data_IF_710623311944
#
_entry.id   IF_710623311944
#
_cell.length_a   1.000
_cell.length_b   1.000
_cell.length_c   1.000
_cell.angle_alpha   90.00
_cell.angle_beta   90.00
_cell.angle_gamma   90.00
#
_symmetry.space_group_name_H-M   'P 1'
#
loop_
_entity.id
_entity.type
_entity.pdbx_description
1 polymer ?
#
# COMPACT_ATOMS: atom_id res chain seq x y z
N UNK A 1 -6.10 20.96 17.33
CA UNK A 1 -5.18 21.59 16.12
C UNK A 1 -4.90 20.00 15.74
N UNK A 2 -4.05 19.38 16.54
CA UNK A 2 -3.36 18.05 16.03
C UNK A 2 -4.27 17.27 14.98
N UNK A 3 -5.57 16.85 15.51
CA UNK A 3 -6.20 16.54 14.82
C UNK A 3 -6.74 16.52 13.26
N UNK A 4 -6.77 18.46 13.06
CA UNK A 4 -6.96 18.49 11.84
C UNK A 4 -5.89 18.21 11.02
N UNK A 5 -4.98 18.62 10.95
CA UNK A 5 -3.37 18.66 10.48
C UNK A 5 -2.97 17.09 10.22
N UNK A 6 -3.50 16.17 10.93
CA UNK A 6 -3.96 15.02 10.60
C UNK A 6 -4.38 14.72 9.25
N UNK A 7 -5.76 14.87 9.41
CA UNK A 7 -6.64 14.95 7.95
C UNK A 7 -6.37 15.16 6.49
N UNK A 8 -5.92 16.63 6.91
CA UNK A 8 -5.11 17.33 5.95
C UNK A 8 -4.39 16.50 5.26
N UNK A 9 -3.27 16.13 5.95
CA UNK A 9 -2.06 15.27 5.52
C UNK A 9 -2.55 14.01 5.31
N UNK A 10 -3.81 13.36 5.77
CA UNK A 10 -4.25 12.32 4.78
C UNK A 10 -5.13 12.59 3.61
N UNK A 11 -5.49 14.21 2.80
CA UNK A 11 -6.09 13.95 1.97
C UNK A 11 -4.93 14.49 1.02
N UNK A 12 -4.39 14.80 1.56
CA UNK A 12 -3.30 15.61 0.37
C UNK A 12 -2.51 14.32 0.05
N UNK A 13 -2.00 13.05 0.75
CA UNK A 13 -1.58 12.06 0.81
C UNK A 13 -2.44 11.13 -0.39
N UNK A 14 -3.53 10.67 0.01
CA UNK A 14 -4.27 10.45 -0.95
C UNK A 14 -4.42 11.17 -2.86
N UNK A 15 -4.05 12.61 -2.72
CA UNK A 15 -4.05 13.22 -3.87
C UNK A 15 -3.23 12.96 -4.54
N UNK A 16 -1.68 13.27 -3.77
CA UNK A 16 -0.52 12.75 -4.06
C UNK A 16 -0.30 10.96 -4.83
N UNK A 17 -1.05 10.32 -3.98
CA UNK A 17 -1.04 8.80 -4.23
C UNK A 17 -2.14 9.18 -5.79
N UNK A 18 -3.34 8.74 -5.50
CA UNK A 18 -4.49 8.66 -6.93
C UNK A 18 -4.23 9.62 -7.88
N UNK A 19 -2.90 10.82 -7.94
CA UNK A 19 -2.23 11.07 -9.51
C UNK A 19 -1.28 9.92 -10.04
N UNK A 20 -0.50 10.17 -8.76
CA UNK A 20 0.73 8.73 -9.30
C UNK A 20 -0.33 7.39 -9.39
N UNK A 21 -1.26 6.69 -9.38
CA UNK A 21 -2.20 5.75 -9.52
C UNK A 21 -2.56 6.11 -11.38
N UNK A 22 -3.13 7.39 -11.65
CA UNK A 22 -3.62 7.78 -12.52
C UNK A 22 -2.39 7.74 -13.88
N UNK A 23 -0.77 7.99 -13.15
CA UNK A 23 -0.23 8.35 -14.10
C UNK A 23 0.04 6.78 -14.27
N UNK A 24 0.22 6.01 -13.29
CA UNK A 24 0.90 4.16 -13.79
C UNK A 24 -0.66 3.61 -14.44
N UNK A 25 -1.73 3.92 -14.61
CA UNK A 25 -2.89 3.15 -15.02
C UNK A 25 -2.87 3.64 -16.68
N UNK A 26 -2.92 5.51 -16.86
CA UNK A 26 -2.38 6.06 -18.45
C UNK A 26 -0.99 5.36 -19.13
N UNK A 27 -0.30 4.14 -18.25
CA UNK A 27 1.00 4.35 -19.17
C UNK A 27 1.23 2.67 -18.97
N UNK A 28 -0.17 1.88 -18.33
CA UNK A 28 -0.45 0.31 -18.43
C UNK A 28 0.74 -0.17 -17.63
N UNK A 29 1.10 0.73 -16.71
CA UNK A 29 1.74 -0.27 -15.51
C UNK A 29 0.83 -0.45 -13.90
N UNK A 30 1.82 -1.38 -13.21
CA UNK A 30 1.19 -1.94 -12.27
C UNK A 30 1.80 -1.81 -11.35
N UNK A 31 1.45 -1.44 -9.59
CA UNK A 31 1.86 -1.56 -8.48
C UNK A 31 2.20 -3.19 -7.77
N UNK A 32 2.76 -2.99 -6.70
CA UNK A 32 2.03 -4.45 -5.77
C UNK A 32 1.37 -4.11 -4.64
N UNK A 33 0.81 -5.27 -4.06
CA UNK A 33 -0.49 -4.98 -3.04
C UNK A 33 -1.71 -4.73 -3.96
N UNK A 34 -2.45 -4.30 -2.93
CA UNK A 34 -3.91 -3.94 -2.94
C UNK A 34 -4.71 -3.28 -4.28
N UNK A 35 -3.69 -2.18 -5.13
CA UNK A 35 -3.43 -1.72 -5.48
C UNK A 35 -3.07 -2.50 -7.16
N UNK A 36 -1.77 -3.12 -7.36
CA UNK A 36 -1.54 -4.03 -8.20
C UNK A 36 -2.67 -4.57 -8.73
N UNK A 37 -3.31 -5.72 -7.79
CA UNK A 37 -4.69 -6.16 -7.81
C UNK A 37 -5.65 -5.81 -8.68
N UNK A 38 -6.14 -4.68 -8.21
CA UNK A 38 -6.79 -3.60 -8.98
C UNK A 38 -6.74 -2.98 -10.37
N UNK A 39 -5.30 -2.70 -10.72
CA UNK A 39 -4.61 -2.50 -11.71
C UNK A 39 -4.89 -3.88 -12.68
N UNK A 40 -4.92 -4.49 -12.13
CA UNK A 40 -4.95 -5.77 -13.33
C UNK A 40 -6.40 -6.11 -13.41
N UNK A 41 -6.87 -6.31 -12.46
CA UNK A 41 -8.55 -6.59 -12.69
C UNK A 41 -8.83 -5.44 -13.74
N UNK A 42 -8.86 -4.23 -13.54
CA UNK A 42 -9.80 -3.58 -13.72
C UNK A 42 -9.52 -3.48 -15.49
N UNK A 43 -8.83 -4.07 -16.36
CA UNK A 43 -9.34 -4.24 -17.88
C UNK A 43 -9.95 -5.88 -17.79
N UNK A 44 -10.18 -6.42 -17.20
CA UNK A 44 -10.57 -7.85 -17.28
C UNK A 44 -11.81 -7.80 -16.66
N UNK A 45 -12.24 -7.05 -15.77
CA UNK A 45 -13.68 -6.31 -15.30
C UNK A 45 -15.03 -5.69 -15.58
N UNK A 46 -13.82 -4.84 -16.25
CA UNK A 46 -14.51 -3.69 -16.93
C UNK A 46 -15.02 -2.87 -15.97
N UNK A 47 -15.57 -2.95 -14.66
CA UNK A 47 -15.31 -2.04 -13.33
C UNK A 47 -13.82 -1.06 -13.12
N UNK A 48 -14.22 0.02 -12.80
CA UNK A 48 -13.28 1.29 -12.23
C UNK A 48 -12.35 0.61 -11.35
N UNK A 49 -11.06 1.12 -11.47
CA UNK A 49 -10.15 0.84 -10.58
C UNK A 49 -10.89 1.46 -9.08
N UNK A 50 -11.21 2.54 -8.75
CA UNK A 50 -11.68 2.40 -7.37
C UNK A 50 -12.74 1.44 -6.90
N UNK A 51 -13.84 1.33 -7.43
CA UNK A 51 -14.86 0.15 -7.05
C UNK A 51 -13.88 -1.23 -6.84
N UNK A 52 -12.80 -1.70 -7.66
CA UNK A 52 -11.96 -2.67 -7.60
C UNK A 52 -10.90 -2.56 -6.41
N UNK A 53 -10.45 -1.62 -6.49
CA UNK A 53 -9.49 -1.17 -5.07
C UNK A 53 -10.20 -1.04 -3.44
N UNK A 54 -11.86 -0.73 -3.76
CA UNK A 54 -12.50 -0.45 -2.38
C UNK A 54 -13.00 -2.08 -2.19
N UNK A 55 -13.36 -2.74 -3.56
CA UNK A 55 -14.05 -3.86 -2.70
C UNK A 55 -12.70 -5.05 -2.41
N UNK A 56 -11.44 -5.16 -3.00
CA UNK A 56 -10.33 -5.70 -2.43
C UNK A 56 -10.00 -5.27 -1.28
N UNK A 57 -10.47 -4.09 -0.98
CA UNK A 57 -10.02 -3.82 0.65
C UNK A 57 -10.84 -4.49 1.72
N UNK A 58 -12.09 -4.28 1.43
CA UNK A 58 -13.03 -4.60 2.06
C UNK A 58 -12.75 -5.83 3.40
N UNK A 59 -12.18 -7.35 2.82
CA UNK A 59 -11.92 -8.15 3.88
C UNK A 59 -10.55 -7.77 4.58
N UNK A 60 -9.76 -7.11 4.35
CA UNK A 60 -9.07 -6.71 5.19
C UNK A 60 -9.04 -5.53 6.27
N UNK A 61 -9.98 -5.07 5.86
CA UNK A 61 -10.59 -3.90 7.06
C UNK A 61 -10.78 -5.03 8.65
N UNK A 62 -11.70 -5.71 8.26
CA UNK A 62 -12.11 -6.74 9.21
C UNK A 62 -10.83 -6.82 10.09
N UNK A 63 -9.74 -7.68 9.25
CA UNK A 63 -8.75 -8.16 10.26
C UNK A 63 -7.69 -6.86 10.52
N UNK A 64 -7.72 -5.67 10.40
CA UNK A 64 -7.06 -4.78 11.13
C UNK A 64 -7.69 -4.11 12.04
N UNK A 65 -8.97 -4.25 12.23
CA UNK A 65 -10.07 -4.22 13.54
C UNK A 65 -9.74 -4.84 14.27
N UNK A 66 -9.26 -6.07 14.34
CA UNK A 66 -8.53 -6.82 15.12
C UNK A 66 -7.33 -7.08 15.52
N UNK A 67 -6.55 -6.73 14.64
CA UNK A 67 -4.91 -6.91 14.65
C UNK A 67 -4.33 -5.71 15.13
N UNK A 68 -4.94 -4.48 14.65
CA UNK A 68 -4.14 -3.32 14.75
C UNK A 68 -5.12 -2.28 15.61
N UNK A 69 -6.39 -2.13 15.81
CA UNK A 69 -7.42 -1.19 16.24
C UNK A 69 -8.08 -0.23 15.17
N UNK A 70 -9.12 -0.04 16.09
CA UNK A 70 -10.63 0.26 15.52
C UNK A 70 -10.06 1.63 14.34
N UNK A 71 -9.37 2.65 15.61
CA UNK A 71 -9.06 4.11 15.08
C UNK A 71 -8.25 4.12 14.01
N UNK A 72 -6.96 3.05 13.61
CA UNK A 72 -6.15 2.95 12.25
C UNK A 72 -6.86 2.52 11.48
N UNK A 73 -8.31 1.60 11.58
CA UNK A 73 -8.78 0.64 10.71
C UNK A 73 -9.89 2.10 9.80
N UNK A 74 -10.57 3.02 10.96
CA UNK A 74 -11.52 3.95 10.32
C UNK A 74 -11.02 4.74 9.24
N UNK A 75 -9.31 5.03 9.90
CA UNK A 75 -8.62 6.40 9.24
C UNK A 75 -8.36 5.47 7.98
N UNK A 76 -7.74 4.37 7.75
CA UNK A 76 -7.40 3.51 6.56
C UNK A 76 -8.47 3.61 5.60
N UNK A 77 -9.80 3.34 6.11
CA UNK A 77 -10.90 2.85 5.58
C UNK A 77 -11.32 4.13 4.52
N UNK A 78 -11.50 5.52 5.07
CA UNK A 78 -11.92 6.80 4.91
C UNK A 78 -10.90 6.86 3.67
N UNK A 79 -8.94 7.02 4.01
CA UNK A 79 -8.21 7.00 3.44
C UNK A 79 -8.24 6.19 2.18
N UNK A 80 -8.86 4.72 1.65
CA UNK A 80 -8.97 4.30 1.01
C UNK A 80 -10.37 4.28 -0.21
N UNK A 81 -11.22 4.41 0.81
CA UNK A 81 -12.79 5.21 -0.21
C UNK A 81 -12.39 6.75 -0.75
N UNK A 82 -11.41 7.85 0.10
CA UNK A 82 -10.86 8.81 -0.96
C UNK A 82 -10.16 8.86 -1.77
N UNK A 83 -9.51 7.79 -1.99
CA UNK A 83 -8.46 7.45 -3.03
C UNK A 83 -9.15 6.92 -4.27
N UNK A 84 -10.15 6.05 -4.07
CA UNK A 84 -10.97 5.23 -4.88
C UNK A 84 -11.62 6.07 -5.75
N UNK A 85 -12.51 7.15 -4.73
CA UNK A 85 -13.16 8.29 -5.84
C UNK A 85 -12.38 9.25 -6.21
N UNK A 86 -10.76 9.71 -5.83
CA UNK A 86 -10.07 10.27 -6.64
C UNK A 86 -9.78 9.67 -7.54
N UNK A 87 -9.28 8.70 -8.05
CA UNK A 87 -8.54 7.48 -8.73
C UNK A 87 -9.28 7.52 -9.71
N UNK A 88 -10.54 7.20 -9.47
CA UNK A 88 -11.69 7.19 -10.80
C UNK A 88 -11.76 8.77 -11.46
N UNK A 89 -12.41 9.57 -10.75
CA UNK A 89 -12.17 11.03 -10.35
C UNK A 89 -11.19 11.59 -11.64
N UNK A 90 -9.75 10.92 -11.35
CA UNK A 90 -8.92 11.82 -11.72
C UNK A 90 -8.42 11.14 -13.28
N UNK A 91 -8.89 9.70 -13.91
CA UNK A 91 -8.85 9.35 -14.80
C UNK A 91 -9.58 9.40 -15.70
N UNK A 92 -11.11 10.03 -15.57
CA UNK A 92 -12.27 10.34 -16.12
C UNK A 92 -12.35 11.93 -16.61
N UNK A 93 -11.62 12.76 -16.05
CA UNK A 93 -11.47 14.25 -15.68
C UNK A 93 -10.51 14.83 -16.11
N UNK A 94 -9.04 14.07 -15.81
CA UNK A 94 -7.54 14.63 -15.85
C UNK A 94 -7.10 13.67 -16.63
N UNK A 95 -7.11 12.75 -17.74
CA UNK A 95 -6.57 11.69 -18.22
C UNK A 95 -4.90 12.44 -18.66
N UNK A 96 -4.25 12.61 -17.80
CA UNK A 96 -2.79 12.35 -18.46
C UNK A 96 -1.93 11.49 -18.89
N UNK A 97 -2.33 11.45 -20.26
CA UNK A 97 -1.24 10.68 -20.96
C UNK A 97 0.22 11.36 -21.18
N UNK A 98 1.30 10.73 -20.57
CA UNK A 98 2.33 11.22 -20.79
C UNK A 98 3.05 10.38 -22.03
N UNK A 99 3.61 10.57 -23.03
CA UNK A 99 4.18 10.25 -24.07
C UNK A 99 4.99 8.46 -24.12
N UNK A 100 6.06 8.33 -23.03
CA UNK A 100 6.83 7.43 -22.64
C UNK A 100 6.74 6.83 -21.11
N UNK A 101 6.21 5.26 -21.29
CA UNK A 101 6.78 4.85 -19.75
C UNK A 101 7.64 4.69 -19.20
N UNK A 102 9.16 5.29 -19.68
CA UNK A 102 9.72 5.71 -19.11
C UNK A 102 9.82 7.12 -17.98
N UNK A 103 9.19 7.59 -18.15
CA UNK A 103 9.32 9.01 -18.28
C UNK A 103 7.58 9.03 -16.43
N UNK A 104 6.81 8.28 -16.84
CA UNK A 104 5.71 8.16 -16.31
C UNK A 104 6.26 7.50 -14.83
N UNK A 105 6.55 6.11 -14.99
CA UNK A 105 7.26 5.31 -14.03
C UNK A 105 8.23 6.13 -12.37
N UNK A 106 8.97 6.69 -13.11
CA UNK A 106 9.58 7.44 -11.63
C UNK A 106 8.86 8.20 -11.31
N UNK A 107 7.88 8.89 -12.11
CA UNK A 107 7.11 10.09 -11.61
C UNK A 107 6.04 9.78 -10.79
N UNK A 108 5.24 8.54 -11.07
CA UNK A 108 4.48 7.94 -10.40
C UNK A 108 5.19 7.13 -9.13
N UNK A 109 6.33 6.54 -8.98
CA UNK A 109 6.74 6.27 -7.66
C UNK A 109 6.79 7.06 -6.70
N UNK A 110 7.37 8.29 -7.54
CA UNK A 110 7.72 9.46 -6.53
C UNK A 110 6.86 9.78 -5.76
N UNK A 111 5.71 10.28 -6.85
CA UNK A 111 4.53 11.07 -6.20
C UNK A 111 3.39 10.24 -5.36
N UNK A 112 3.44 8.63 -5.93
CA UNK A 112 2.87 7.68 -4.57
C UNK A 112 3.26 7.74 -3.36
N UNK A 113 5.34 7.40 -3.68
CA UNK A 113 5.76 7.26 -2.32
C UNK A 113 5.65 8.21 -1.45
N UNK A 114 6.01 9.83 -1.93
CA UNK A 114 5.40 10.94 -1.33
C UNK A 114 4.35 10.74 -0.42
N UNK A 115 2.90 10.45 -1.22
CA UNK A 115 1.48 10.42 -0.69
C UNK A 115 1.32 9.46 0.39
N UNK A 116 2.16 7.98 0.53
CA UNK A 116 1.99 7.18 1.00
C UNK A 116 3.17 7.31 2.21
N UNK A 117 3.88 8.21 2.51
CA UNK A 117 5.09 9.11 3.59
C UNK A 117 3.51 9.67 4.42
N UNK A 118 3.20 11.05 3.97
CA UNK A 118 2.05 11.24 4.23
C UNK A 118 0.92 10.57 4.76
N UNK A 119 0.88 9.48 4.43
CA UNK A 119 -0.44 8.72 4.45
C UNK A 119 -0.14 7.73 6.44
N UNK A 120 0.99 7.44 6.10
CA UNK A 120 1.66 6.39 6.93
C UNK A 120 2.26 6.95 8.44
N UNK A 121 2.40 8.20 8.19
CA UNK A 121 2.72 9.15 9.23
C UNK A 121 1.82 9.77 10.46
N UNK A 122 0.38 9.73 9.52
CA UNK A 122 -0.64 10.09 10.46
C UNK A 122 -1.39 8.50 10.57
N UNK A 123 -0.90 7.35 10.42
CA UNK A 123 -1.28 6.23 10.58
C UNK A 123 -2.53 5.77 10.53
N UNK A 124 -2.35 6.06 8.70
CA UNK A 124 -3.01 5.82 7.44
C UNK A 124 -2.73 4.64 6.88
N UNK A 125 -3.14 3.62 6.25
CA UNK A 125 -2.68 2.70 5.17
C UNK A 125 -3.76 2.33 3.54
N UNK A 126 -3.11 2.34 2.63
CA UNK A 126 -3.95 1.87 1.88
C UNK A 126 -3.38 0.67 1.51
N UNK A 127 -2.75 -0.38 1.97
CA UNK A 127 -2.83 -1.97 1.71
C UNK A 127 -3.26 -2.69 2.60
N UNK A 128 -4.18 -3.73 2.41
CA UNK A 128 -4.54 -4.62 2.94
C UNK A 128 -4.23 -5.73 2.71
N UNK A 129 -2.95 -5.98 1.77
CA UNK A 129 -2.10 -7.54 1.98
C UNK A 129 -1.18 -7.04 2.72
N UNK A 130 -0.53 -6.24 3.43
CA UNK A 130 -0.05 -6.22 4.18
C UNK A 130 -0.97 -6.20 6.17
N UNK A 131 -2.04 -6.45 6.12
CA UNK A 131 -3.10 -6.97 7.13
C UNK A 131 -2.91 -8.26 7.07
N UNK A 132 -3.15 -9.10 5.48
CA UNK A 132 -3.23 -10.04 5.71
C UNK A 132 -1.55 -10.80 5.91
N UNK A 133 -0.91 -10.40 5.47
CA UNK A 133 0.35 -11.11 5.99
C UNK A 133 1.16 -11.04 7.60
N UNK A 134 0.44 -9.85 8.70
CA UNK A 134 0.27 -9.35 10.21
C UNK A 134 -0.76 -10.65 10.52
N UNK A 135 -1.77 -10.81 9.92
CA UNK A 135 -2.75 -11.91 10.25
C UNK A 135 -2.36 -13.62 10.27
N UNK A 136 -1.81 -13.45 9.09
CA UNK A 136 -1.37 -15.32 9.14
C UNK A 136 0.06 -15.45 9.38
N UNK A 137 1.03 -14.31 9.88
CA UNK A 137 1.59 -14.53 10.81
C UNK A 137 1.49 -14.94 12.07
N UNK A 138 0.40 -14.28 13.10
CA UNK A 138 0.27 -14.31 14.35
C UNK A 138 -1.10 -15.59 14.31
N UNK A 139 -1.61 -16.03 13.06
CA UNK A 139 -2.64 -17.08 13.46
C UNK A 139 -1.80 -18.64 12.64
N UNK A 140 -1.03 -18.42 12.17
CA UNK A 140 0.03 -19.71 11.50
C UNK A 140 1.45 -19.47 11.55
N UNK A 141 1.94 -18.41 12.30
CA UNK A 141 3.11 -18.20 12.16
C UNK A 141 4.36 -18.16 10.48
N UNK A 142 3.37 -17.66 9.46
CA UNK A 142 3.87 -17.83 8.36
C UNK A 142 4.70 -16.77 8.39
N UNK A 143 6.21 -16.40 8.18
CA UNK A 143 6.86 -16.09 7.55
C UNK A 143 6.04 -14.30 6.64
N UNK A 144 6.04 -12.96 7.29
CA UNK A 144 5.31 -11.81 6.44
C UNK A 144 5.69 -11.62 4.89
N UNK A 145 6.96 -11.78 5.12
CA UNK A 145 8.08 -11.88 3.74
C UNK A 145 7.58 -12.20 2.68
N UNK A 146 7.55 -14.11 3.17
CA UNK A 146 6.95 -14.74 1.79
C UNK A 146 5.43 -14.88 1.80
N UNK A 147 4.66 -14.37 2.27
CA UNK A 147 3.38 -14.04 2.28
C UNK A 147 3.30 -12.77 1.07
N UNK A 148 4.19 -11.30 1.44
CA UNK A 148 3.97 -10.60 0.87
C UNK A 148 4.85 -11.08 -1.08
N UNK A 149 6.12 -11.43 -0.49
CA UNK A 149 6.36 -11.82 -2.30
C UNK A 149 5.79 -12.50 -2.78
N UNK A 150 5.05 -13.72 -2.38
CA UNK A 150 4.04 -14.73 -2.78
C UNK A 150 2.85 -14.32 -3.99
N UNK A 151 1.94 -12.79 -3.37
CA UNK A 151 1.22 -12.36 -3.48
C UNK A 151 1.16 -11.10 -4.64
N UNK A 152 2.95 -10.76 -4.41
CA UNK A 152 3.40 -9.45 -5.42
C UNK A 152 3.50 -10.55 -6.79
N UNK A 153 4.10 -11.53 -6.64
CA UNK A 153 4.87 -12.77 -7.50
C UNK A 153 3.22 -12.75 -8.05
N UNK A 154 1.94 -13.65 -7.43
CA UNK A 154 0.99 -13.44 -8.25
C UNK A 154 0.24 -12.40 -9.06
N UNK A 155 0.66 -11.45 -8.39
CA UNK A 155 0.26 -9.67 -9.09
C UNK A 155 1.09 -9.55 -10.24
N UNK A 156 2.10 -10.27 -10.55
CA UNK A 156 3.24 -9.77 -11.41
C UNK A 156 2.99 -10.73 -12.19
N UNK A 157 2.64 -12.00 -12.37
CA UNK A 157 2.48 -12.97 -13.67
C UNK A 157 1.10 -12.30 -13.77
N UNK A 158 0.10 -11.96 -13.16
CA UNK A 158 -1.46 -11.35 -13.67
C UNK A 158 -1.02 -10.40 -14.70
N UNK A 159 0.02 -9.33 -14.53
CA UNK A 159 0.38 -8.37 -15.02
C UNK A 159 1.08 -8.36 -16.36
N UNK A 160 1.89 -9.91 -16.51
CA UNK A 160 2.49 -10.05 -17.55
C UNK A 160 1.69 -10.59 -18.45
N UNK A 161 0.26 -11.12 -18.28
CA UNK A 161 -0.32 -11.29 -18.75
C UNK A 161 -1.39 -11.00 -19.64
N UNK A 162 -1.94 -9.67 -19.20
CA UNK A 162 -2.92 -8.90 -19.42
C UNK A 162 -1.45 -7.33 -19.86
N UNK A 163 -0.73 -7.00 -19.75
CA UNK A 163 -0.06 -5.95 -19.98
C UNK A 163 1.75 -6.32 -20.82
N UNK A 164 2.11 -7.28 -20.30
CA UNK A 164 3.20 -7.88 -20.98
C UNK A 164 4.42 -7.46 -20.47
N UNK A 165 5.12 -8.22 -20.66
CA UNK A 165 6.45 -8.31 -20.44
C UNK A 165 7.61 -6.38 -19.84
N UNK A 166 7.10 -6.13 -20.64
CA UNK A 166 7.75 -4.85 -21.21
C UNK A 166 7.31 -3.50 -20.44
N UNK A 167 6.08 -3.88 -20.34
CA UNK A 167 5.72 -2.83 -18.93
C UNK A 167 5.77 -2.85 -17.61
N UNK A 168 5.60 -4.70 -17.39
CA UNK A 168 5.94 -4.79 -15.95
C UNK A 168 7.50 -4.74 -16.14
N UNK A 169 8.14 -4.53 -16.77
CA UNK A 169 10.04 -3.93 -16.49
C UNK A 169 9.86 -2.55 -16.21
N UNK A 170 9.07 -1.68 -16.77
CA UNK A 170 8.92 -0.42 -16.50
C UNK A 170 8.12 0.13 -15.14
N UNK A 171 6.86 -1.25 -14.62
CA UNK A 171 6.46 -0.88 -13.47
C UNK A 171 8.00 -1.42 -12.42
N UNK A 172 8.70 -2.36 -12.44
CA UNK A 172 9.86 -2.02 -11.76
C UNK A 172 10.67 -0.32 -11.08
N UNK A 173 10.53 0.04 -12.06
CA UNK A 173 11.38 1.40 -12.57
C UNK A 173 10.43 2.15 -11.10
N UNK A 174 9.10 2.09 -11.27
CA UNK A 174 8.27 2.66 -10.57
C UNK A 174 8.07 2.13 -8.88
N UNK A 175 8.27 1.11 -8.88
CA UNK A 175 8.09 0.36 -7.92
C UNK A 175 9.55 0.80 -7.10
N UNK A 176 10.42 0.92 -7.61
CA UNK A 176 12.14 1.32 -7.40
C UNK A 176 11.95 2.14 -6.22
N UNK A 177 11.12 3.41 -7.76
CA UNK A 177 11.56 4.92 -6.56
C UNK A 177 10.81 5.11 -5.74
N UNK A 178 9.39 4.59 -5.90
CA UNK A 178 8.53 4.24 -4.56
C UNK A 178 9.48 3.94 -3.17
N UNK A 179 9.34 2.75 -3.58
CA UNK A 179 10.85 2.19 -2.50
C UNK A 179 11.57 3.32 -1.94
N UNK A 180 12.38 3.56 -2.75
CA UNK A 180 13.52 5.03 -2.59
C UNK A 180 12.63 5.85 -1.98
N UNK A 181 12.08 6.74 -1.96
CA UNK A 181 11.40 7.57 -1.43
C UNK A 181 10.60 6.99 0.08
N UNK A 182 9.71 6.15 -0.08
CA UNK A 182 9.37 5.43 1.23
C UNK A 182 10.45 5.25 2.17
N UNK A 183 11.80 4.56 1.66
CA UNK A 183 12.77 4.31 2.17
C UNK A 183 13.60 5.50 3.51
N UNK A 184 13.56 6.50 2.62
CA UNK A 184 13.73 7.80 3.17
C UNK A 184 13.04 7.91 4.31
N UNK A 185 11.90 7.75 4.58
CA UNK A 185 10.93 7.34 5.52
C UNK A 185 11.25 6.54 7.09
N UNK A 186 12.51 7.52 7.87
CA UNK A 186 13.13 6.19 8.73
C UNK A 186 12.23 6.36 10.04
N UNK A 187 10.60 6.10 10.08
CA UNK A 187 10.11 5.54 11.25
C UNK A 187 9.77 4.50 11.68
N UNK A 188 10.63 3.59 12.33
CA UNK A 188 10.48 2.13 12.52
C UNK A 188 8.96 1.97 12.54
N UNK A 189 7.91 0.63 11.89
CA UNK A 189 6.75 0.64 11.74
C UNK A 189 6.17 0.55 13.23
N UNK A 190 5.23 1.03 13.42
CA UNK A 190 4.28 0.73 14.62
C UNK A 190 4.83 -0.91 14.96
N UNK A 191 4.34 -1.48 14.09
CA UNK A 191 4.56 -3.06 13.62
C UNK A 191 5.81 -3.84 14.63
N UNK A 192 7.00 -2.93 14.08
CA UNK A 192 8.13 -3.14 14.68
C UNK A 192 8.09 -3.43 16.14
N UNK A 193 7.50 -2.06 16.67
CA UNK A 193 7.63 -1.21 18.18
C UNK A 193 6.79 -3.02 19.06
N UNK A 194 6.13 -3.47 18.66
CA UNK A 194 5.19 -4.79 19.31
C UNK A 194 6.45 -5.69 19.45
N UNK A 195 6.30 -6.24 18.40
CA UNK A 195 7.63 -7.21 18.26
C UNK A 195 8.98 -7.27 18.93
N UNK A 196 9.49 -5.67 19.02
CA UNK A 196 10.61 -6.20 19.97
C UNK A 196 10.45 -5.82 21.68
N UNK A 197 8.90 -5.45 21.90
CA UNK A 197 8.83 -5.14 23.47
C UNK A 197 7.89 -6.58 23.64
N UNK A 198 7.68 -7.50 22.85
CA UNK A 198 7.31 -8.63 23.21
C UNK A 198 8.92 -9.64 23.69
N UNK A 199 9.80 -9.55 22.33
CA UNK A 199 11.15 -9.99 22.39
C UNK A 199 12.03 -9.66 23.80
N UNK A 200 11.84 -8.48 24.00
CA UNK A 200 12.55 -7.98 25.29
C UNK A 200 11.83 -8.54 26.75
N UNK A 201 10.41 -8.63 26.34
CA UNK A 201 10.19 -9.15 27.69
C UNK A 201 10.49 -10.63 28.00
N UNK A 202 10.70 -11.39 26.81
CA UNK A 202 10.86 -12.96 27.10
C UNK A 202 12.38 -13.09 27.09
N UNK A 203 13.53 -12.25 27.37
CA UNK A 203 14.94 -12.17 27.33
C UNK A 203 15.29 -11.98 29.02
N UNK A 204 14.08 -11.40 29.88
CA UNK A 204 14.44 -11.50 31.49
C UNK A 204 13.37 -12.74 31.98
N UNK A 205 13.82 -13.47 32.69
CA UNK A 205 14.25 -14.44 33.73
C UNK A 205 15.03 -15.58 33.52
N UNK A 206 16.44 -15.07 34.30
CA UNK A 206 17.02 -15.97 35.03
C UNK A 206 18.63 -15.66 35.43
N UNK A 207 18.62 -14.63 36.65
CA UNK A 207 19.56 -14.22 37.33
C UNK A 207 18.94 -13.75 38.81
N UNK A 208 17.68 -14.53 38.93
CA UNK A 208 17.25 -14.10 40.51
C UNK A 208 18.30 -15.27 41.65
N UNK A 209 19.02 -14.76 42.46
CA UNK A 209 19.62 -15.62 44.00
C UNK A 209 20.36 -16.89 43.26
N UNK A 210 21.44 -17.02 43.67
CA UNK A 210 22.18 -18.21 44.42
C UNK A 210 23.37 -17.66 44.80
N UNK A 211 23.59 -17.63 45.82
CA UNK A 211 25.18 -17.47 46.51
C UNK A 211 25.87 -16.27 46.49
#
# INVERSE_FOLDING_TARGET
>A
MESIKRWVSIIIGCIAVSLGINLLTSSHLVMGGTAGLGMVLHPLTGLSFGILFFIINLPFYFMAITQIGVLFTIRSFVSVTLLSFLSDFFSEWLPISLPHPLLSSPLAGILIGIGLIFLFRNGSSLGGINMLCVYLDKKYGINPGKTMFTTDLMILCGAIFVFGIVHVLYSFIAIFMMSAVLGRYHKRSPIEKNHVSEQEEDFSPLSENSL
#
